data_IF_920280936478
#
_entry.id   IF_920280936478
#
_cell.length_a   1.000
_cell.length_b   1.000
_cell.length_c   1.000
_cell.angle_alpha   90.00
_cell.angle_beta   90.00
_cell.angle_gamma   90.00
#
_symmetry.space_group_name_H-M   'P 1'
#
loop_
_entity.id
_entity.type
_entity.pdbx_description
1 polymer ?
#
# COMPACT_ATOMS: atom_id res chain seq x y z
N UNK A 1 -16.34 -17.40 -24.75
CA UNK A 1 -16.64 -16.14 -25.53
C UNK A 1 -15.83 -16.43 -27.04
N UNK A 2 -16.29 -16.97 -28.09
CA UNK A 2 -15.71 -16.62 -29.64
C UNK A 2 -14.97 -15.16 -29.47
N UNK A 3 -13.57 -15.27 -29.62
CA UNK A 3 -12.70 -14.67 -30.32
C UNK A 3 -13.48 -13.90 -31.24
N UNK A 4 -13.91 -12.34 -31.46
CA UNK A 4 -14.76 -12.10 -32.47
C UNK A 4 -13.23 -11.06 -32.93
N UNK A 5 -12.97 -10.96 -34.58
CA UNK A 5 -11.77 -10.47 -34.46
C UNK A 5 -11.50 -9.01 -34.08
N UNK A 6 -10.16 -8.59 -33.91
CA UNK A 6 -9.39 -7.33 -33.16
C UNK A 6 -10.35 -6.64 -34.57
N UNK A 7 -10.75 -5.03 -34.15
CA UNK A 7 -11.04 -4.06 -34.72
C UNK A 7 -8.92 -3.74 -35.08
N UNK A 8 -9.24 -3.37 -36.68
CA UNK A 8 -8.04 -2.77 -36.84
C UNK A 8 -7.50 -1.45 -35.94
N UNK A 9 -5.73 -1.03 -36.05
CA UNK A 9 -5.39 -0.09 -35.49
C UNK A 9 -5.82 1.25 -35.76
N UNK A 10 -6.50 1.89 -34.88
CA UNK A 10 -6.87 3.40 -34.87
C UNK A 10 -5.88 4.23 -34.31
N UNK A 11 -5.12 4.61 -35.35
CA UNK A 11 -4.01 6.06 -34.91
C UNK A 11 -4.41 6.80 -33.85
N UNK A 12 -3.44 7.36 -32.87
CA UNK A 12 -3.64 8.05 -31.65
C UNK A 12 -4.83 8.68 -30.93
N UNK A 13 -5.04 7.76 -30.15
CA UNK A 13 -5.53 7.79 -28.61
C UNK A 13 -4.82 9.47 -27.84
N UNK A 14 -6.06 10.49 -27.82
CA UNK A 14 -5.01 11.14 -26.92
C UNK A 14 -4.64 10.98 -25.72
N UNK A 15 -3.35 11.59 -25.61
CA UNK A 15 -2.55 11.49 -24.59
C UNK A 15 -3.32 12.29 -23.17
N UNK A 16 -3.86 11.71 -21.84
CA UNK A 16 -4.23 12.49 -21.04
C UNK A 16 -3.25 13.40 -20.37
N UNK A 17 -3.94 14.28 -19.47
CA UNK A 17 -3.17 15.62 -18.80
C UNK A 17 -1.74 14.76 -18.13
N UNK A 18 -0.65 16.40 -18.66
CA UNK A 18 0.77 16.08 -18.65
C UNK A 18 0.33 15.84 -16.74
N UNK A 19 1.38 15.34 -16.73
CA UNK A 19 1.95 15.26 -15.02
C UNK A 19 2.84 16.11 -14.78
N UNK A 20 3.44 17.07 -15.81
CA UNK A 20 4.60 17.96 -15.52
C UNK A 20 4.26 18.66 -15.95
N UNK A 21 4.72 20.21 -15.77
CA UNK A 21 4.69 21.22 -16.59
C UNK A 21 6.36 20.87 -17.04
N UNK A 22 6.36 21.72 -18.46
CA UNK A 22 7.84 22.19 -19.14
C UNK A 22 8.82 23.09 -18.30
N UNK A 23 8.36 23.48 -17.44
CA UNK A 23 9.37 24.27 -16.27
C UNK A 23 10.21 23.07 -15.12
N UNK A 24 8.86 22.00 -14.78
CA UNK A 24 9.14 20.96 -13.74
C UNK A 24 10.32 19.99 -15.02
N UNK A 25 9.62 19.46 -15.87
CA UNK A 25 10.38 18.64 -16.67
C UNK A 25 12.08 19.28 -17.42
N UNK A 26 12.09 20.50 -17.55
CA UNK A 26 13.36 21.32 -17.65
C UNK A 26 13.99 20.72 -16.91
N UNK A 27 13.85 21.40 -15.34
CA UNK A 27 13.94 21.68 -13.98
C UNK A 27 14.60 20.43 -13.71
N UNK A 28 13.94 19.16 -13.77
CA UNK A 28 14.42 17.79 -13.73
C UNK A 28 15.65 17.24 -14.49
N UNK A 29 15.66 17.67 -15.95
CA UNK A 29 16.76 17.14 -16.82
C UNK A 29 17.80 18.63 -16.19
N UNK A 30 17.87 19.24 -16.04
CA UNK A 30 19.05 20.00 -15.54
C UNK A 30 19.42 19.57 -14.43
N UNK A 31 18.95 18.42 -13.07
CA UNK A 31 18.92 18.31 -12.39
C UNK A 31 19.66 16.46 -12.65
N UNK A 32 19.67 16.10 -13.97
CA UNK A 32 20.34 14.88 -14.38
C UNK A 32 18.88 14.03 -14.11
N UNK A 33 18.11 14.16 -13.06
CA UNK A 33 16.47 13.31 -12.27
C UNK A 33 15.91 12.85 -13.42
N UNK A 34 15.90 13.74 -14.81
CA UNK A 34 14.88 12.75 -15.99
C UNK A 34 16.01 12.73 -16.99
N UNK A 35 16.20 11.65 -17.37
CA UNK A 35 16.83 11.64 -18.77
C UNK A 35 16.38 11.92 -20.10
N UNK A 36 16.86 12.93 -20.66
CA UNK A 36 16.45 13.97 -22.12
C UNK A 36 16.03 12.55 -22.94
N UNK A 37 14.97 13.01 -23.68
CA UNK A 37 14.12 11.31 -24.69
C UNK A 37 15.33 11.08 -24.99
N UNK A 38 15.37 10.23 -25.94
CA UNK A 38 16.33 9.31 -26.90
C UNK A 38 15.75 10.19 -28.37
N UNK A 39 13.99 10.07 -28.48
CA UNK A 39 13.58 10.55 -29.63
C UNK A 39 12.15 11.31 -29.56
N UNK A 40 11.78 11.95 -30.89
CA UNK A 40 10.52 12.60 -30.62
C UNK A 40 9.64 11.67 -30.87
N UNK A 41 9.41 10.63 -30.56
CA UNK A 41 8.33 9.44 -31.36
C UNK A 41 8.44 8.59 -29.84
N UNK A 42 8.96 8.90 -28.63
CA UNK A 42 9.19 7.38 -27.28
C UNK A 42 8.13 7.44 -26.27
N UNK A 43 6.66 6.41 -26.68
CA UNK A 43 6.58 5.55 -25.68
C UNK A 43 5.92 6.86 -24.25
N UNK A 44 5.25 8.06 -24.42
CA UNK A 44 5.01 8.32 -23.28
C UNK A 44 5.51 7.98 -21.55
N UNK A 45 6.59 7.75 -21.76
CA UNK A 45 7.52 7.32 -20.19
C UNK A 45 8.81 8.25 -20.61
N UNK A 46 9.31 8.55 -19.70
CA UNK A 46 10.99 8.98 -19.06
C UNK A 46 11.52 8.05 -18.14
N UNK A 47 12.75 8.08 -18.47
CA UNK A 47 13.80 7.93 -17.67
C UNK A 47 14.08 8.66 -16.12
N UNK A 48 13.83 7.94 -15.18
CA UNK A 48 14.41 8.89 -13.69
C UNK A 48 15.47 8.04 -13.49
N UNK A 49 16.52 8.94 -13.12
CA UNK A 49 17.80 7.92 -12.24
C UNK A 49 18.01 9.26 -11.15
N UNK A 50 17.83 8.20 -9.94
CA UNK A 50 18.20 9.15 -8.91
C UNK A 50 18.25 8.05 -7.62
N UNK A 51 19.26 9.38 -7.03
CA UNK A 51 19.20 8.36 -5.64
C UNK A 51 18.16 8.91 -4.50
N UNK A 52 17.87 8.06 -3.41
CA UNK A 52 16.93 8.45 -3.12
C UNK A 52 17.20 8.49 -1.07
N UNK A 53 17.35 9.46 -0.33
CA UNK A 53 17.77 9.68 1.40
C UNK A 53 16.81 9.32 2.01
N UNK A 54 16.83 8.81 2.84
CA UNK A 54 16.45 8.41 3.96
C UNK A 54 15.63 10.20 4.81
N UNK A 55 14.47 10.26 5.17
CA UNK A 55 14.44 10.99 5.82
C UNK A 55 15.35 11.31 7.91
N UNK A 56 15.62 12.80 7.66
CA UNK A 56 16.69 12.71 8.73
C UNK A 56 15.91 13.45 9.69
N UNK A 57 16.19 12.65 11.17
CA UNK A 57 16.27 13.24 12.38
C UNK A 57 16.35 15.14 12.17
N UNK A 58 15.38 15.98 12.04
CA UNK A 58 15.50 17.37 12.76
C UNK A 58 16.01 17.45 13.90
N UNK A 59 17.54 17.97 13.96
CA UNK A 59 18.11 18.13 15.32
C UNK A 59 17.57 19.58 15.73
N UNK A 60 17.04 19.70 16.65
CA UNK A 60 16.06 20.76 17.29
C UNK A 60 16.81 22.25 17.14
N UNK A 61 16.44 23.07 16.04
CA UNK A 61 17.40 24.10 15.49
C UNK A 61 16.41 25.01 15.36
N UNK A 62 15.67 25.13 15.60
CA UNK A 62 14.67 26.38 15.61
C UNK A 62 13.35 26.32 16.62
N UNK A 63 13.71 27.14 17.99
CA UNK A 63 12.59 27.48 18.36
C UNK A 63 11.28 28.09 18.26
N UNK A 64 10.12 26.92 18.53
CA UNK A 64 8.91 27.70 19.26
C UNK A 64 8.12 26.17 20.14
N UNK A 65 7.92 26.80 21.31
CA UNK A 65 7.50 26.34 22.50
C UNK A 65 6.16 25.88 21.81
N UNK A 66 5.93 24.61 21.79
CA UNK A 66 4.57 23.81 21.64
C UNK A 66 5.01 22.79 22.23
N UNK A 67 4.25 22.41 23.55
CA UNK A 67 4.59 20.64 24.35
C UNK A 67 3.77 19.94 23.72
N UNK A 68 3.45 19.87 22.34
CA UNK A 68 2.84 18.51 21.81
C UNK A 68 3.54 17.54 21.70
N UNK A 69 3.68 16.59 22.35
CA UNK A 69 4.32 15.01 22.27
C UNK A 69 4.10 14.66 20.79
N UNK A 70 5.10 13.55 20.50
CA UNK A 70 4.61 13.35 19.19
C UNK A 70 3.35 12.02 18.79
N UNK A 71 2.88 11.88 18.02
CA UNK A 71 2.06 10.94 17.77
C UNK A 71 2.07 10.03 17.35
N UNK A 72 3.13 9.72 16.47
CA UNK A 72 3.57 8.83 16.31
C UNK A 72 5.50 8.97 15.44
N UNK A 73 6.12 8.04 15.60
CA UNK A 73 7.50 8.53 15.21
C UNK A 73 7.37 7.17 13.88
N UNK A 74 8.63 7.31 13.52
CA UNK A 74 9.18 6.71 11.87
C UNK A 74 10.69 5.69 12.14
N UNK A 75 10.51 4.80 11.56
CA UNK A 75 12.16 4.63 11.15
C UNK A 75 12.31 4.36 9.86
N UNK A 76 13.47 4.60 9.00
CA UNK A 76 13.24 3.99 7.35
C UNK A 76 13.93 3.09 7.03
N UNK A 77 14.15 2.07 6.69
CA UNK A 77 15.28 0.98 5.70
C UNK A 77 15.45 0.99 4.82
N UNK A 78 16.68 0.76 4.38
CA UNK A 78 16.93 0.27 2.45
C UNK A 78 17.49 1.83 2.08
N UNK A 79 17.02 2.67 2.00
CA UNK A 79 17.78 3.99 1.97
C UNK A 79 19.14 4.35 1.55
N UNK A 80 19.61 3.93 0.91
CA UNK A 80 21.05 4.53 0.20
C UNK A 80 21.50 5.87 -0.52
N UNK A 81 22.11 6.76 0.23
CA UNK A 81 22.07 7.67 -0.56
C UNK A 81 23.11 7.87 -1.66
N UNK A 82 23.63 7.06 -2.00
CA UNK A 82 24.86 6.29 -2.77
C UNK A 82 24.53 5.31 -4.08
N UNK A 83 23.18 4.99 -4.03
CA UNK A 83 23.07 3.93 -5.15
C UNK A 83 22.11 4.71 -5.88
N UNK A 84 22.20 4.78 -7.23
CA UNK A 84 21.53 5.88 -7.89
C UNK A 84 20.49 4.67 -8.64
N UNK A 85 19.28 4.85 -8.39
CA UNK A 85 18.34 3.85 -9.25
C UNK A 85 17.86 4.54 -10.39
N UNK A 86 17.59 3.72 -11.29
CA UNK A 86 17.03 4.15 -12.85
C UNK A 86 15.63 3.45 -13.05
N UNK A 87 14.55 3.74 -13.45
CA UNK A 87 13.30 3.35 -13.54
C UNK A 87 12.62 4.13 -14.71
N UNK A 88 11.45 3.77 -15.25
CA UNK A 88 10.74 4.57 -16.49
C UNK A 88 9.25 4.92 -15.86
N UNK A 89 9.09 6.33 -15.43
CA UNK A 89 7.87 6.91 -15.45
C UNK A 89 6.78 7.01 -16.48
N UNK A 90 5.27 6.77 -16.33
CA UNK A 90 4.38 7.42 -17.31
C UNK A 90 4.26 9.08 -16.89
N UNK A 91 4.10 9.66 -18.53
CA UNK A 91 3.70 11.26 -17.89
C UNK A 91 2.60 11.98 -17.98
N UNK A 92 1.76 11.08 -18.11
CA UNK A 92 0.94 11.43 -18.33
C UNK A 92 -0.45 10.24 -17.09
N UNK A 93 -1.77 11.37 -16.45
CA UNK A 93 -1.79 10.54 -15.12
C UNK A 93 -2.71 9.56 -15.64
N UNK A 94 -3.31 9.51 -16.82
CA UNK A 94 -4.35 8.24 -17.50
C UNK A 94 -3.24 7.68 -18.93
N UNK A 95 -3.22 6.49 -18.89
CA UNK A 95 -2.79 5.89 -20.12
C UNK A 95 -2.67 4.87 -20.42
N UNK A 96 -2.17 4.60 -21.89
CA UNK A 96 -1.85 2.87 -21.81
C UNK A 96 -0.48 2.42 -20.99
N UNK A 97 0.29 3.59 -20.88
CA UNK A 97 1.35 3.47 -20.25
C UNK A 97 1.54 3.14 -18.87
N UNK A 98 0.66 3.66 -18.06
CA UNK A 98 0.31 3.74 -16.90
C UNK A 98 0.14 2.44 -16.77
N UNK A 99 -1.14 1.49 -17.34
CA UNK A 99 -1.33 0.34 -17.58
C UNK A 99 -0.66 -1.17 -17.37
N UNK A 100 0.25 -0.32 -18.36
CA UNK A 100 1.48 -1.19 -18.69
C UNK A 100 2.72 -1.32 -17.28
N UNK A 101 2.68 0.11 -16.79
CA UNK A 101 3.54 0.09 -15.73
C UNK A 101 2.85 -0.54 -14.58
N UNK A 102 1.81 -0.09 -14.23
CA UNK A 102 0.85 -0.95 -12.92
C UNK A 102 1.12 -2.79 -13.24
N UNK A 103 1.63 -3.36 -14.36
CA UNK A 103 1.56 -4.62 -14.93
C UNK A 103 1.00 -5.31 -15.51
N UNK A 104 -0.16 -4.47 -16.48
CA UNK A 104 -0.83 -5.11 -17.39
C UNK A 104 -0.06 -5.75 -18.77
N UNK A 105 -0.38 -6.19 -19.47
CA UNK A 105 0.53 -6.92 -21.04
C UNK A 105 -0.20 -5.02 -21.93
N UNK A 106 0.48 -5.30 -23.22
CA UNK A 106 0.29 -4.05 -23.91
C UNK A 106 -1.04 -4.09 -24.56
N UNK A 107 -1.25 -5.47 -24.70
CA UNK A 107 -2.85 -5.49 -25.86
C UNK A 107 -4.10 -5.24 -24.69
N UNK A 108 -3.68 -5.56 -23.41
CA UNK A 108 -4.92 -5.96 -22.53
C UNK A 108 -4.93 -4.21 -21.97
N UNK A 109 -3.91 -3.79 -21.73
CA UNK A 109 -3.55 -2.44 -21.26
C UNK A 109 -4.38 -1.08 -22.77
N UNK A 110 -4.14 -1.17 -23.81
CA UNK A 110 -4.97 -0.86 -24.56
C UNK A 110 -6.50 -1.29 -24.84
N UNK A 111 -6.63 -2.21 -24.10
CA UNK A 111 -8.23 -2.85 -24.15
C UNK A 111 -8.82 -2.38 -22.99
N UNK A 112 -7.93 -1.92 -21.74
CA UNK A 112 -8.95 -1.11 -20.59
C UNK A 112 -8.57 0.07 -21.26
N UNK A 113 -7.78 0.81 -21.29
CA UNK A 113 -7.86 2.12 -22.11
C UNK A 113 -9.15 2.50 -22.90
N UNK A 114 -8.90 2.01 -24.18
CA UNK A 114 -10.05 1.82 -24.85
C UNK A 114 -11.16 1.90 -24.52
N UNK A 115 -11.73 1.10 -23.56
CA UNK A 115 -13.07 1.06 -22.97
C UNK A 115 -13.07 2.40 -21.81
N UNK A 116 -12.06 2.69 -21.49
CA UNK A 116 -12.37 4.06 -20.76
C UNK A 116 -12.34 4.95 -21.49
N UNK A 117 -11.97 5.07 -22.76
CA UNK A 117 -11.82 6.08 -23.54
C UNK A 117 -12.96 6.21 -24.09
N UNK A 118 -13.47 5.21 -24.44
CA UNK A 118 -14.69 5.57 -24.69
C UNK A 118 -15.95 5.05 -24.43
N UNK A 119 -16.08 5.42 -22.92
CA UNK A 119 -16.64 5.79 -21.71
C UNK A 119 -17.60 6.93 -22.62
N UNK A 120 -19.33 7.01 -21.72
CA UNK A 120 -19.64 7.98 -22.08
C UNK A 120 -19.58 9.33 -21.45
N UNK A 121 -19.86 11.14 -21.51
CA UNK A 121 -19.41 11.74 -20.71
C UNK A 121 -18.83 11.96 -19.49
N UNK A 122 -18.01 12.05 -18.67
CA UNK A 122 -18.00 12.30 -17.40
C UNK A 122 -18.96 12.64 -16.28
N UNK A 123 -20.03 13.35 -16.95
CA UNK A 123 -20.93 13.49 -16.25
C UNK A 123 -22.85 12.09 -16.37
N UNK A 124 -22.26 11.81 -17.00
CA UNK A 124 -22.87 10.48 -16.96
C UNK A 124 -22.39 9.11 -16.38
N UNK A 125 -20.98 9.38 -16.70
CA UNK A 125 -20.16 7.96 -16.14
C UNK A 125 -18.85 8.90 -15.66
N UNK A 126 -18.91 8.91 -13.76
CA UNK A 126 -17.69 9.50 -13.38
C UNK A 126 -16.47 8.67 -13.52
N UNK A 127 -16.81 7.35 -13.79
CA UNK A 127 -15.19 6.18 -13.49
C UNK A 127 -14.21 6.32 -14.01
N UNK A 128 -13.53 6.48 -13.17
CA UNK A 128 -12.00 6.73 -13.42
C UNK A 128 -11.48 5.70 -13.93
N UNK A 129 -9.88 6.07 -14.80
CA UNK A 129 -9.00 4.73 -15.16
C UNK A 129 -9.07 3.46 -14.12
N UNK A 130 -9.36 3.71 -13.02
CA UNK A 130 -8.97 2.62 -12.19
C UNK A 130 -10.29 2.03 -11.88
N UNK A 131 -11.62 2.55 -11.85
CA UNK A 131 -13.07 1.77 -11.85
C UNK A 131 -13.08 0.55 -13.11
N UNK A 132 -12.32 1.15 -13.91
CA UNK A 132 -11.98 -0.19 -15.87
C UNK A 132 -11.30 -0.97 -15.25
N UNK A 133 -9.57 -0.49 -14.48
CA UNK A 133 -9.17 -2.02 -14.18
C UNK A 133 -9.95 -2.81 -12.91
N UNK A 134 -10.40 -2.42 -11.93
CA UNK A 134 -11.09 -3.23 -11.03
C UNK A 134 -12.33 -3.77 -11.80
N UNK A 135 -13.07 -3.03 -12.53
CA UNK A 135 -14.06 -4.05 -13.57
C UNK A 135 -13.57 -5.54 -14.23
N UNK A 136 -12.40 -4.94 -15.36
CA UNK A 136 -11.93 -5.93 -15.30
C UNK A 136 -11.09 -6.71 -15.01
N UNK A 137 -10.71 -6.80 -13.82
CA UNK A 137 -10.18 -7.88 -13.06
C UNK A 137 -11.43 -8.67 -12.00
N UNK A 138 -12.45 -8.17 -11.81
CA UNK A 138 -13.97 -8.55 -11.22
C UNK A 138 -13.75 -9.58 -12.03
N UNK A 139 -13.55 -10.08 -13.08
CA UNK A 139 -13.98 -10.84 -14.41
C UNK A 139 -12.93 -12.05 -13.59
N UNK A 140 -12.45 -12.18 -13.05
CA UNK A 140 -11.90 -13.83 -12.24
C UNK A 140 -12.71 -14.16 -11.10
N UNK A 141 -13.91 -13.02 -10.59
CA UNK A 141 -15.12 -14.15 -10.41
C UNK A 141 -15.59 -15.16 -11.01
N UNK A 142 -15.57 -14.67 -11.83
CA UNK A 142 -16.22 -15.60 -13.08
C UNK A 142 -16.28 -17.40 -12.99
N UNK A 143 -17.16 -18.30 -13.37
CA UNK A 143 -16.70 -19.49 -13.39
C UNK A 143 -16.60 -20.25 -14.49
N UNK A 144 -15.80 -19.38 -15.28
CA UNK A 144 -14.61 -20.07 -16.12
C UNK A 144 -13.25 -20.40 -15.88
N UNK A 145 -12.91 -19.49 -14.83
CA UNK A 145 -11.84 -19.05 -14.15
C UNK A 145 -11.85 -20.39 -12.93
N UNK A 146 -13.25 -21.24 -12.31
CA UNK A 146 -13.21 -21.90 -11.47
C UNK A 146 -12.07 -23.33 -11.77
N UNK A 147 -11.81 -23.57 -13.25
CA UNK A 147 -11.06 -24.49 -13.36
C UNK A 147 -9.40 -24.48 -14.13
N UNK A 148 -9.17 -23.31 -13.94
CA UNK A 148 -7.59 -22.58 -14.12
C UNK A 148 -6.73 -22.59 -13.57
N UNK A 149 -5.83 -23.11 -13.39
CA UNK A 149 -4.31 -22.71 -12.33
C UNK A 149 -4.73 -21.16 -12.22
N UNK A 150 -4.40 -20.46 -10.76
CA UNK A 150 -4.22 -19.37 -10.49
C UNK A 150 -3.40 -18.63 -11.40
N UNK A 151 -1.94 -19.15 -12.03
CA UNK A 151 -1.20 -18.42 -13.10
C UNK A 151 -2.28 -18.36 -14.15
N UNK A 152 -2.49 -19.46 -14.64
CA UNK A 152 -3.66 -19.34 -16.55
C UNK A 152 -4.39 -18.49 -16.11
N UNK A 153 -4.96 -17.98 -14.75
CA UNK A 153 -6.08 -17.05 -14.67
C UNK A 153 -5.91 -15.70 -14.59
N UNK A 154 -4.64 -15.65 -13.91
CA UNK A 154 -3.82 -14.29 -14.01
C UNK A 154 -3.52 -13.51 -15.46
N UNK A 155 -2.96 -14.65 -15.91
CA UNK A 155 -2.36 -14.62 -17.56
C UNK A 155 -3.79 -14.19 -18.36
N UNK A 156 -4.62 -14.74 -18.49
CA UNK A 156 -6.19 -14.73 -19.41
C UNK A 156 -6.54 -13.26 -19.23
N UNK A 157 -6.33 -12.80 -17.62
CA UNK A 157 -7.29 -11.45 -17.59
C UNK A 157 -5.94 -10.66 -17.63
N UNK A 158 -4.81 -10.88 -18.42
CA UNK A 158 -3.56 -9.83 -19.05
C UNK A 158 -2.72 -9.46 -17.72
N UNK A 159 -2.42 -10.20 -17.27
CA UNK A 159 -1.70 -9.33 -15.66
C UNK A 159 0.19 -9.91 -16.57
N UNK A 160 0.96 -9.54 -16.42
CA UNK A 160 2.17 -9.60 -16.68
C UNK A 160 2.78 -10.68 -16.13
N UNK A 161 3.99 -11.79 -17.09
CA UNK A 161 4.24 -12.63 -15.44
C UNK A 161 4.98 -12.51 -15.01
N UNK A 162 5.50 -12.02 -14.50
CA UNK A 162 6.16 -11.37 -13.24
C UNK A 162 5.31 -11.12 -12.10
N UNK A 163 4.15 -10.37 -12.16
CA UNK A 163 2.71 -9.90 -11.16
C UNK A 163 2.20 -11.42 -11.17
N UNK A 164 2.32 -12.06 -12.13
CA UNK A 164 1.69 -13.99 -12.08
C UNK A 164 2.15 -14.50 -10.95
N UNK A 165 3.64 -14.79 -10.94
CA UNK A 165 4.84 -15.58 -10.15
C UNK A 165 4.71 -14.42 -8.88
N UNK A 166 4.69 -12.92 -8.66
CA UNK A 166 4.77 -12.57 -7.83
C UNK A 166 3.57 -12.78 -6.67
N UNK A 167 2.26 -13.03 -7.26
CA UNK A 167 1.26 -13.20 -6.36
C UNK A 167 0.69 -14.55 -6.13
N UNK A 168 1.68 -15.28 -6.77
CA UNK A 168 1.34 -16.79 -6.45
C UNK A 168 2.87 -17.86 -6.45
N UNK A 169 3.34 -17.10 -5.43
CA UNK A 169 4.92 -17.13 -5.21
C UNK A 169 4.71 -18.88 -3.88
N UNK A 170 5.10 -19.72 -4.57
CA UNK A 170 4.56 -20.56 -3.42
C UNK A 170 5.18 -20.06 -2.10
N UNK A 171 6.41 -19.71 -1.88
CA UNK A 171 6.77 -19.28 -0.19
C UNK A 171 5.99 -18.15 0.52
N UNK A 172 4.78 -18.22 -0.11
CA UNK A 172 3.64 -16.76 0.23
C UNK A 172 2.25 -17.83 0.33
N UNK A 173 2.47 -19.19 -0.24
CA UNK A 173 1.29 -19.71 -0.33
C UNK A 173 0.23 -19.78 1.08
N UNK A 174 1.06 -19.56 2.06
CA UNK A 174 -0.25 -19.04 2.99
C UNK A 174 -0.60 -17.42 3.33
N UNK A 175 0.13 -16.75 2.92
CA UNK A 175 -0.72 -15.28 2.90
C UNK A 175 -1.95 -15.36 1.72
N UNK A 176 -0.85 -15.48 0.80
CA UNK A 176 -1.94 -15.46 -0.48
C UNK A 176 -3.24 -16.51 -0.44
N UNK A 177 -3.49 -17.62 0.65
CA UNK A 177 -4.57 -17.78 1.11
C UNK A 177 -5.40 -17.52 1.92
N UNK A 178 -4.81 -16.26 2.29
CA UNK A 178 -6.03 -15.37 3.77
C UNK A 178 -7.03 -14.24 2.85
N UNK A 179 -6.67 -14.33 1.13
CA UNK A 179 -7.81 -13.90 0.42
C UNK A 179 -7.93 -14.45 -0.53
N UNK A 180 -9.12 -13.81 -1.70
CA UNK A 180 -9.09 -14.16 -3.11
C UNK A 180 -8.22 -13.90 -3.98
N UNK A 181 -8.22 -14.65 -5.19
CA UNK A 181 -7.23 -14.15 -6.31
C UNK A 181 -7.59 -12.95 -6.93
N UNK A 182 -9.14 -12.92 -6.73
CA UNK A 182 -9.33 -11.25 -7.46
C UNK A 182 -8.80 -10.28 -6.37
N UNK A 183 -8.99 -10.45 -5.36
CA UNK A 183 -8.42 -9.56 -4.39
C UNK A 183 -6.77 -9.25 -4.45
N UNK A 184 -6.13 -10.46 -4.15
CA UNK A 184 -4.41 -10.19 -4.50
C UNK A 184 -4.21 -9.31 -5.96
N UNK A 185 -4.98 -9.94 -6.89
CA UNK A 185 -4.69 -8.91 -8.62
C UNK A 185 -5.08 -7.34 -8.25
N UNK A 186 -6.47 -7.29 -7.78
CA UNK A 186 -6.83 -5.68 -7.68
C UNK A 186 -6.06 -5.12 -6.68
N UNK A 187 -5.52 -5.69 -5.69
CA UNK A 187 -4.52 -5.03 -4.51
C UNK A 187 -3.43 -5.01 -5.03
N UNK A 188 -2.80 -6.02 -5.65
CA UNK A 188 -1.14 -5.31 -6.74
C UNK A 188 -1.21 -4.27 -7.08
N UNK A 189 -2.46 -4.42 -8.23
CA UNK A 189 -2.57 -3.22 -9.23
C UNK A 189 -2.77 -1.71 -8.62
N UNK A 190 -3.67 -1.52 -7.50
CA UNK A 190 -3.77 -0.35 -6.90
C UNK A 190 -2.77 0.00 -6.07
N UNK A 191 -2.14 -0.70 -5.57
CA UNK A 191 -0.65 -0.66 -4.80
C UNK A 191 0.52 -0.17 -5.87
N UNK A 192 0.58 -0.67 -6.84
CA UNK A 192 1.38 -0.29 -8.25
C UNK A 192 1.16 1.20 -8.69
N UNK A 193 -0.48 1.11 -8.85
CA UNK A 193 -0.61 2.50 -9.30
C UNK A 193 -0.40 3.80 -8.07
N UNK A 194 -0.74 3.47 -6.90
CA UNK A 194 -0.54 4.46 -6.18
C UNK A 194 0.79 5.18 -5.71
N UNK A 195 1.62 3.68 -5.88
CA UNK A 195 2.96 4.07 -5.70
C UNK A 195 3.48 4.79 -6.60
N UNK A 196 3.17 4.50 -8.03
CA UNK A 196 3.12 5.32 -9.12
C UNK A 196 2.98 7.31 -8.99
N UNK A 197 1.94 7.36 -8.57
CA UNK A 197 0.94 8.33 -8.25
C UNK A 197 2.28 8.96 -7.10
N UNK A 198 2.46 8.22 -6.10
CA UNK A 198 3.64 9.14 -4.95
C UNK A 198 5.00 9.42 -5.96
N UNK A 199 5.62 8.68 -6.66
CA UNK A 199 6.76 8.58 -7.48
C UNK A 199 6.68 10.12 -8.31
N UNK A 200 5.29 10.07 -8.76
CA UNK A 200 4.92 11.36 -9.58
C UNK A 200 5.43 12.59 -8.51
N UNK A 201 3.95 12.53 -7.70
CA UNK A 201 4.60 13.64 -6.74
C UNK A 201 5.43 14.18 -5.82
N UNK A 202 6.58 12.94 -5.79
CA UNK A 202 7.73 13.36 -5.20
C UNK A 202 8.47 13.75 -5.98
N UNK A 203 8.90 13.75 -7.51
CA UNK A 203 9.18 14.40 -8.50
C UNK A 203 8.99 16.10 -8.87
N UNK A 204 7.75 16.29 -9.09
CA UNK A 204 6.98 17.15 -8.46
C UNK A 204 7.63 18.09 -7.54
N UNK A 205 7.53 17.59 -6.47
CA UNK A 205 7.67 18.35 -5.73
C UNK A 205 9.19 18.94 -5.36
N UNK A 206 9.62 17.72 -5.61
CA UNK A 206 11.41 18.20 -5.67
C UNK A 206 11.94 19.55 -6.66
N UNK A 207 11.28 19.18 -7.80
CA UNK A 207 11.03 20.32 -9.34
C UNK A 207 10.54 21.45 -8.74
N UNK A 208 9.45 22.03 -7.74
CA UNK A 208 8.90 22.80 -7.53
C UNK A 208 9.99 23.80 -6.59
N UNK A 209 10.54 22.65 -5.75
CA UNK A 209 11.21 23.37 -4.50
C UNK A 209 12.70 24.01 -5.19
N UNK A 210 13.32 23.34 -5.97
CA UNK A 210 14.17 24.11 -6.99
C UNK A 210 13.86 24.79 -7.81
N UNK A 211 12.85 25.05 -8.43
CA UNK A 211 12.41 26.80 -9.50
C UNK A 211 12.58 27.16 -8.33
N UNK A 212 11.55 27.37 -7.30
CA UNK A 212 11.69 28.52 -6.49
C UNK A 212 12.68 28.92 -5.62
N UNK A 213 14.19 27.72 -5.51
CA UNK A 213 15.21 27.99 -5.10
C UNK A 213 16.02 29.20 -5.90
N UNK A 214 16.15 28.89 -7.13
CA UNK A 214 16.32 29.27 -8.53
C UNK A 214 15.89 31.04 -8.48
N UNK A 215 14.81 30.89 -8.19
CA UNK A 215 13.62 32.09 -8.19
C UNK A 215 14.30 33.26 -7.33
N UNK A 216 14.65 32.55 -5.77
CA UNK A 216 14.72 33.50 -4.92
C UNK A 216 16.50 34.05 -5.13
N UNK A 217 17.25 33.39 -5.46
CA UNK A 217 18.12 34.12 -5.65
C UNK A 217 18.43 34.35 -7.47
N UNK A 218 17.95 34.85 -8.26
CA UNK A 218 17.72 35.64 -9.17
C UNK A 218 17.64 36.73 -9.42
N UNK A 219 16.90 37.33 -7.82
CA UNK A 219 17.07 38.48 -7.28
C UNK A 219 18.26 39.46 -7.81
N UNK A 220 17.94 40.67 -8.37
CA UNK A 220 19.40 41.62 -8.03
C UNK A 220 19.76 42.18 -6.58
N UNK A 221 20.85 41.65 -6.22
CA UNK A 221 21.25 41.96 -4.82
C UNK A 221 21.84 43.13 -5.44
N UNK A 222 21.33 44.47 -5.20
CA UNK A 222 21.74 45.65 -4.85
C UNK A 222 23.24 45.62 -4.13
N UNK A 223 24.44 45.76 -5.24
CA UNK A 223 25.53 45.90 -4.08
C UNK A 223 26.08 46.47 -3.48
N UNK A 224 26.78 46.46 -2.47
CA UNK A 224 28.43 46.75 -3.23
C UNK A 224 29.10 46.11 -2.94
N UNK A 225 30.54 45.84 -3.49
CA UNK A 225 31.76 45.20 -3.61
C UNK A 225 32.35 44.44 -2.42
N UNK A 226 32.48 43.06 -3.40
CA UNK A 226 33.68 42.09 -3.17
C UNK A 226 33.88 41.25 -3.74
N UNK A 227 35.29 41.79 -3.89
CA UNK A 227 36.84 41.09 -5.15
C UNK A 227 36.74 39.63 -4.40
N UNK A 228 36.68 39.03 -5.28
CA UNK A 228 37.82 37.31 -5.37
C UNK A 228 37.33 36.48 -4.07
N UNK A 229 36.60 35.85 -4.79
CA UNK A 229 36.95 34.32 -4.22
C UNK A 229 36.92 33.44 -5.33
N UNK A 230 37.50 32.48 -5.03
CA UNK A 230 37.87 31.12 -5.60
C UNK A 230 37.11 30.18 -6.56
N UNK A 231 37.18 29.72 -7.80
CA UNK A 231 35.72 28.59 -8.60
C UNK A 231 36.22 27.92 -7.43
N UNK A 232 35.38 27.47 -6.63
CA UNK A 232 35.29 26.44 -5.62
C UNK A 232 34.50 25.38 -6.46
N UNK A 233 35.45 23.94 -6.54
CA UNK A 233 35.15 22.57 -7.23
C UNK A 233 33.36 22.56 -7.04
N UNK A 234 32.71 22.48 -8.42
CA UNK A 234 31.51 21.69 -8.80
C UNK A 234 31.62 20.45 -7.94
N UNK A 235 30.90 20.37 -6.65
CA UNK A 235 30.77 18.83 -6.45
C UNK A 235 30.01 18.42 -7.56
N UNK A 236 30.12 17.14 -8.58
CA UNK A 236 29.49 16.72 -9.53
C UNK A 236 28.32 16.25 -8.28
N UNK A 237 26.71 17.11 -9.67
CA UNK A 237 25.47 17.29 -9.14
C UNK A 237 24.64 15.92 -9.19
N UNK A 238 25.61 15.13 -7.72
CA UNK A 238 24.68 13.91 -7.71
C UNK A 238 23.27 13.85 -7.60
N UNK A 239 22.11 13.18 -8.58
CA UNK A 239 21.16 13.35 -8.79
C UNK A 239 20.26 12.65 -7.37
N UNK A 240 20.42 13.65 -6.13
CA UNK A 240 20.19 12.90 -4.90
C UNK A 240 18.61 13.75 -4.59
N UNK A 241 17.40 12.75 -4.14
CA UNK A 241 16.28 13.01 -3.41
C UNK A 241 16.19 13.21 -2.58
N UNK A 242 16.40 14.11 -1.30
CA UNK A 242 15.97 14.12 0.08
C UNK A 242 14.59 14.05 0.42
N UNK A 243 14.22 12.80 1.21
CA UNK A 243 12.67 12.40 1.49
C UNK A 243 12.91 13.14 3.00
N UNK A 244 11.42 12.84 3.08
CA UNK A 244 11.07 14.19 4.29
C UNK A 244 10.01 12.47 4.74
N UNK A 245 9.29 13.29 6.18
CA UNK A 245 8.25 12.76 6.52
C UNK A 245 6.46 12.64 5.87
N UNK A 246 6.49 14.37 5.15
CA UNK A 246 5.35 14.89 4.30
C UNK A 246 5.53 13.92 3.38
N UNK A 247 6.56 13.47 2.46
CA UNK A 247 6.56 12.42 1.30
C UNK A 247 6.30 11.08 1.98
N UNK A 248 5.63 10.83 2.90
CA UNK A 248 4.69 9.63 3.63
C UNK A 248 3.73 10.54 4.59
N UNK A 249 3.11 11.36 3.76
CA UNK A 249 2.30 11.84 4.14
C UNK A 249 2.21 11.88 5.73
N UNK A 250 3.19 12.11 6.71
CA UNK A 250 3.22 12.52 7.94
C UNK A 250 3.54 14.12 8.51
N UNK A 251 2.50 14.58 9.05
CA UNK A 251 2.37 16.05 9.57
C UNK A 251 3.85 15.88 10.32
N UNK A 252 4.23 16.84 9.91
CA UNK A 252 6.04 17.39 10.67
C UNK A 252 5.96 17.73 11.59
N UNK A 253 4.81 18.05 12.44
CA UNK A 253 4.83 18.29 13.56
C UNK A 253 4.40 17.18 14.57
N UNK A 254 3.84 16.60 14.46
CA UNK A 254 3.18 15.25 14.90
C UNK A 254 3.83 13.84 14.86
N UNK A 255 4.89 13.99 13.86
CA UNK A 255 5.94 12.74 13.71
C UNK A 255 7.38 12.73 13.40
N UNK A 256 8.11 12.05 14.49
CA UNK A 256 9.28 11.90 15.03
C UNK A 256 10.08 10.76 13.91
N UNK A 257 11.17 11.32 13.62
CA UNK A 257 11.83 10.32 13.04
C UNK A 257 13.41 9.92 13.97
N UNK A 258 13.28 8.41 14.56
CA UNK A 258 13.92 7.98 15.50
C UNK A 258 14.07 6.30 14.66
N UNK A 259 15.53 5.75 15.08
CA UNK A 259 15.33 4.64 14.67
C UNK A 259 14.81 3.38 15.04
N UNK A 260 14.54 3.22 16.32
CA UNK A 260 13.74 2.30 17.05
C UNK A 260 12.69 3.23 17.94
N UNK A 261 11.82 2.04 18.03
CA UNK A 261 10.27 1.61 19.02
C UNK A 261 11.14 1.36 20.60
N UNK A 262 10.56 2.62 21.49
CA UNK A 262 11.24 1.68 22.96
C UNK A 262 9.61 1.25 23.23
N UNK A 263 10.25 -0.28 23.67
CA UNK A 263 9.33 -1.36 24.18
C UNK A 263 8.72 -0.61 26.00
N UNK A 264 7.39 0.12 25.68
CA UNK A 264 6.65 0.34 27.33
C UNK A 264 6.78 -0.81 27.89
N UNK A 265 7.03 -1.67 29.41
CA UNK A 265 6.96 -2.54 29.92
C UNK A 265 5.40 -2.75 29.92
N UNK A 266 4.56 -1.80 30.65
CA UNK A 266 3.03 -2.04 30.76
C UNK A 266 2.03 -1.87 29.57
N UNK A 267 2.69 -2.23 28.33
CA UNK A 267 2.05 -2.11 27.02
C UNK A 267 1.76 -3.55 26.51
N UNK A 268 0.94 -3.77 25.56
CA UNK A 268 1.14 -4.67 25.09
C UNK A 268 1.56 -4.24 23.22
N UNK A 269 2.50 -5.31 22.70
CA UNK A 269 3.02 -4.44 21.05
C UNK A 269 1.99 -5.43 19.84
N UNK A 270 1.02 -4.99 18.84
CA UNK A 270 0.75 -5.40 18.32
C UNK A 270 1.25 -4.65 16.99
N UNK A 271 0.96 -5.50 15.79
CA UNK A 271 2.04 -5.48 14.33
C UNK A 271 1.08 -5.65 13.48
N UNK A 272 1.34 -4.54 12.20
CA UNK A 272 0.71 -4.96 10.84
C UNK A 272 1.71 -4.82 10.02
N UNK A 273 1.54 -6.01 8.56
CA UNK A 273 2.57 -5.52 8.22
C UNK A 273 2.05 -5.40 6.71
N UNK A 274 2.43 -4.77 5.49
CA UNK A 274 1.72 -4.09 4.17
C UNK A 274 2.52 -3.63 3.28
N UNK A 275 2.14 -3.03 2.19
CA UNK A 275 2.76 -2.35 1.09
C UNK A 275 1.90 -0.52 2.00
N UNK A 276 3.30 0.61 1.83
CA UNK A 276 2.70 1.63 2.44
C UNK A 276 1.63 2.35 1.52
N UNK A 277 1.74 2.40 0.36
CA UNK A 277 0.28 2.60 -0.46
C UNK A 277 -0.86 2.28 -0.19
N UNK A 278 -1.11 0.72 0.49
CA UNK A 278 -2.38 0.61 0.56
C UNK A 278 -3.12 1.73 1.69
N UNK A 279 -1.97 2.33 2.25
CA UNK A 279 -2.59 3.38 3.46
C UNK A 279 -3.23 4.74 2.92
N UNK A 280 -3.36 4.86 1.53
CA UNK A 280 -3.40 6.19 0.89
C UNK A 280 -5.04 6.61 0.23
N UNK A 281 -5.68 5.13 0.01
CA UNK A 281 -7.17 5.54 -0.21
C UNK A 281 -8.44 6.61 0.75
N UNK A 282 -8.11 6.27 1.77
CA UNK A 282 -8.77 5.74 2.77
C UNK A 282 -8.29 7.23 3.73
N UNK A 283 -7.37 8.11 3.38
CA UNK A 283 -6.71 9.20 4.48
C UNK A 283 -5.75 9.04 5.32
N UNK A 284 -5.21 10.32 5.64
CA UNK A 284 -4.02 10.17 6.73
C UNK A 284 -3.98 9.65 7.81
N UNK A 285 -3.01 8.30 8.07
CA UNK A 285 -3.30 7.56 9.51
C UNK A 285 -2.90 8.67 10.82
N UNK A 286 -2.42 9.68 10.45
CA UNK A 286 -1.82 11.10 11.63
C UNK A 286 -2.34 11.92 11.14
N UNK A 287 -3.43 13.07 11.28
CA UNK A 287 -4.42 13.71 10.55
C UNK A 287 -3.47 14.95 11.76
N UNK A 288 -3.95 16.47 10.27
CA UNK A 288 -2.94 17.24 10.46
C UNK A 288 -3.16 17.80 11.88
N UNK A 289 -3.84 17.70 12.96
CA UNK A 289 -4.33 17.85 14.29
C UNK A 289 -3.53 17.05 15.18
N UNK A 290 -2.73 15.90 14.42
CA UNK A 290 -2.13 14.85 15.49
C UNK A 290 -2.82 13.90 15.78
N UNK A 291 -4.44 13.95 15.41
CA UNK A 291 -5.04 12.72 16.19
C UNK A 291 -4.89 11.32 15.12
N UNK A 292 -5.23 10.21 15.93
CA UNK A 292 -4.75 8.85 14.97
C UNK A 292 -6.39 8.56 14.08
N UNK A 293 -5.92 8.04 13.13
CA UNK A 293 -7.10 7.95 12.18
C UNK A 293 -6.93 6.55 11.70
N UNK A 294 -7.69 5.23 12.18
CA UNK A 294 -7.45 3.96 11.82
C UNK A 294 -8.24 3.55 10.24
N UNK A 295 -9.14 4.07 10.43
CA UNK A 295 -9.91 4.04 9.23
C UNK A 295 -8.81 3.38 7.61
N UNK A 296 -7.99 4.10 7.77
CA UNK A 296 -6.61 3.33 6.54
C UNK A 296 -6.19 2.03 6.83
N UNK A 297 -6.81 1.54 8.04
CA UNK A 297 -6.08 0.30 8.32
C UNK A 297 -6.84 -0.83 8.64
N UNK A 298 -8.10 -0.18 8.30
CA UNK A 298 -9.61 -1.79 8.22
C UNK A 298 -9.65 -2.31 7.31
N UNK A 299 -10.11 -3.53 7.58
CA UNK A 299 -10.19 -4.48 6.90
C UNK A 299 -11.64 -4.58 6.38
N UNK A 300 -12.15 -4.53 5.25
CA UNK A 300 -13.68 -4.78 5.18
C UNK A 300 -13.96 -6.41 4.89
N UNK A 301 -15.38 -6.65 4.73
CA UNK A 301 -16.16 -7.81 5.68
C UNK A 301 -15.33 -8.79 4.49
N UNK A 302 -15.35 -10.28 4.74
CA UNK A 302 -14.70 -11.72 4.28
C UNK A 302 -13.63 -11.95 5.06
N UNK A 303 -13.32 -11.55 6.26
CA UNK A 303 -12.05 -11.59 6.85
C UNK A 303 -12.34 -12.75 7.59
N UNK A 304 -11.03 -13.49 8.48
CA UNK A 304 -11.37 -14.70 9.59
C UNK A 304 -12.92 -14.53 10.42
N UNK A 305 -12.60 -13.07 10.99
CA UNK A 305 -13.92 -12.77 12.12
C UNK A 305 -15.01 -11.64 11.82
N UNK A 306 -14.82 -11.35 10.59
CA UNK A 306 -16.00 -10.15 10.56
C UNK A 306 -15.92 -10.94 8.85
N UNK A 307 -17.48 -11.48 9.06
CA UNK A 307 -18.89 -11.54 8.19
C UNK A 307 -19.52 -9.96 7.12
N UNK A 308 -20.01 -9.09 7.61
CA UNK A 308 -20.75 -8.13 7.12
C UNK A 308 -19.96 -6.60 7.86
N UNK A 309 -19.09 -6.25 8.33
CA UNK A 309 -18.60 -5.80 9.11
C UNK A 309 -17.22 -5.26 8.84
N UNK A 310 -16.63 -3.86 9.70
CA UNK A 310 -15.59 -3.62 9.16
C UNK A 310 -15.04 -3.69 10.44
N UNK A 311 -13.58 -4.21 10.94
CA UNK A 311 -12.68 -4.22 12.04
C UNK A 311 -11.38 -4.02 11.56
N UNK A 312 -10.42 -3.94 12.73
CA UNK A 312 -8.83 -3.61 12.94
C UNK A 312 -8.59 -5.56 13.54
N UNK A 313 -7.68 -5.75 12.16
CA UNK A 313 -7.08 -7.04 12.14
C UNK A 313 -5.42 -6.09 12.59
N UNK A 314 -5.03 -7.15 13.47
CA UNK A 314 -3.17 -6.59 13.92
C UNK A 314 -2.82 -8.36 14.72
N UNK A 315 -1.69 -8.45 14.68
CA UNK A 315 -1.01 -9.87 15.40
C UNK A 315 0.14 -9.46 16.10
N UNK A 316 0.40 -10.28 17.47
CA UNK A 316 0.93 -10.06 18.44
C UNK A 316 2.63 -10.64 18.03
N UNK A 317 2.43 -11.68 16.84
CA UNK A 317 3.52 -11.51 16.15
C UNK A 317 4.27 -11.20 15.19
N UNK A 318 5.53 -10.28 15.36
CA UNK A 318 6.34 -9.25 14.95
C UNK A 318 6.52 -10.53 13.36
N UNK A 319 7.32 -11.63 13.48
CA UNK A 319 7.44 -12.45 12.17
C UNK A 319 5.79 -12.34 11.18
N UNK A 320 4.92 -12.78 11.51
CA UNK A 320 3.50 -12.48 11.29
C UNK A 320 3.57 -11.76 10.17
N UNK A 321 3.82 -9.96 10.24
CA UNK A 321 3.53 -9.07 10.17
C UNK A 321 4.68 -8.82 9.17
N UNK A 322 5.92 -9.31 9.45
CA UNK A 322 7.35 -9.51 8.32
C UNK A 322 6.65 -10.32 6.77
N UNK A 323 6.28 -11.24 7.23
CA UNK A 323 5.93 -12.19 6.01
C UNK A 323 4.65 -11.44 5.26
N UNK A 324 3.99 -10.75 6.30
CA UNK A 324 2.92 -9.95 5.00
C UNK A 324 3.69 -8.90 4.17
N UNK A 325 4.55 -8.25 5.17
CA UNK A 325 5.27 -7.16 4.10
C UNK A 325 6.17 -7.19 3.21
N UNK A 326 6.52 -8.44 3.27
CA UNK A 326 7.61 -9.29 2.41
C UNK A 326 6.89 -9.89 0.85
N UNK A 327 5.30 -10.22 1.16
CA UNK A 327 4.42 -10.27 0.46
C UNK A 327 4.05 -9.44 -0.19
N UNK A 328 3.93 -8.44 0.07
CA UNK A 328 3.72 -6.84 -0.43
C UNK A 328 4.60 -6.66 -1.19
N UNK A 329 5.87 -6.57 -0.83
CA UNK A 329 7.53 -6.79 -1.01
C UNK A 329 7.23 -7.41 -2.54
N UNK A 330 7.23 -8.50 -2.69
CA UNK A 330 7.27 -9.25 -4.00
C UNK A 330 6.36 -9.13 -5.18
N UNK A 331 5.00 -8.88 -4.59
CA UNK A 331 3.99 -8.28 -5.57
C UNK A 331 4.09 -7.26 -6.16
N UNK A 332 4.47 -6.08 -5.59
CA UNK A 332 4.72 -4.13 -5.41
C UNK A 332 6.04 -3.81 -5.63
N UNK A 333 7.09 -4.43 -6.06
CA UNK A 333 8.65 -4.08 -6.09
C UNK A 333 8.66 -2.68 -6.06
N UNK A 334 7.82 -2.10 -6.86
CA UNK A 334 8.05 -0.08 -6.82
C UNK A 334 7.40 0.83 -5.31
N UNK A 335 6.50 -0.40 -4.94
CA UNK A 335 5.73 -0.28 -3.80
C UNK A 335 7.14 0.22 -2.78
N UNK A 336 7.03 1.10 -1.73
CA UNK A 336 7.69 0.88 -0.36
C UNK A 336 6.33 0.23 0.62
N UNK A 337 7.25 -0.47 1.33
CA UNK A 337 6.29 -1.36 2.21
C UNK A 337 6.27 -1.05 3.74
N UNK A 338 6.06 -1.54 4.71
CA UNK A 338 5.93 -0.87 6.23
C UNK A 338 5.43 -1.72 7.14
N UNK A 339 5.86 -1.55 8.21
CA UNK A 339 5.46 -2.71 9.56
C UNK A 339 5.58 -1.44 10.31
N UNK A 340 3.65 -1.17 10.87
CA UNK A 340 3.23 -0.79 11.66
C UNK A 340 3.08 -1.36 13.56
N UNK A 341 3.88 -0.68 14.16
CA UNK A 341 3.47 -1.11 15.11
C UNK A 341 3.32 -0.62 16.34
N UNK A 342 1.56 -0.68 17.12
CA UNK A 342 1.05 0.15 17.90
C UNK A 342 1.68 -0.72 19.31
N UNK A 343 1.56 0.50 20.39
CA UNK A 343 1.80 -0.26 22.15
C UNK A 343 0.48 0.22 22.85
N UNK A 344 -0.21 -0.64 22.93
CA UNK A 344 -1.18 -0.80 24.38
C UNK A 344 -1.39 -0.42 25.46
N UNK A 345 -2.06 0.29 26.51
CA UNK A 345 -1.93 -0.08 27.30
C UNK A 345 -2.05 -1.23 27.98
N UNK A 346 -1.73 -1.83 28.88
CA UNK A 346 -2.60 -2.98 29.74
C UNK A 346 -4.14 -2.54 30.23
N UNK A 347 -4.20 -1.82 30.78
CA UNK A 347 -5.48 -1.34 31.67
C UNK A 347 -5.99 -1.17 30.74
N UNK A 348 -5.91 -0.54 29.65
CA UNK A 348 -6.99 -0.80 28.50
C UNK A 348 -7.56 -2.23 28.13
N UNK A 349 -6.78 -2.76 27.31
CA UNK A 349 -6.69 -4.21 27.29
C UNK A 349 -7.33 -4.92 28.27
N UNK A 350 -7.22 -4.57 29.69
CA UNK A 350 -8.02 -5.95 30.67
C UNK A 350 -9.25 -5.10 30.84
N UNK A 351 -9.61 -3.51 30.07
CA UNK A 351 -10.73 -3.34 29.97
C UNK A 351 -11.72 -3.71 29.58
N UNK A 352 -11.49 -4.75 28.25
CA UNK A 352 -12.20 -4.77 27.03
C UNK A 352 -12.87 -6.51 27.00
N UNK A 353 -13.80 -6.62 26.45
CA UNK A 353 -14.64 -8.02 26.45
C UNK A 353 -14.02 -8.67 25.21
N UNK A 354 -13.06 -9.74 25.79
CA UNK A 354 -11.77 -10.19 24.83
C UNK A 354 -12.67 -11.92 24.60
N UNK A 355 -12.98 -12.24 23.61
CA UNK A 355 -13.22 -13.39 23.30
C UNK A 355 -12.05 -14.30 22.16
N UNK A 356 -11.95 -15.75 22.85
CA UNK A 356 -11.08 -16.07 22.08
C UNK A 356 -11.37 -17.88 21.54
N UNK A 357 -11.32 -17.36 20.07
CA UNK A 357 -11.80 -18.23 19.04
C UNK A 357 -10.99 -19.41 18.45
N UNK A 358 -10.18 -20.30 19.64
CA UNK A 358 -8.92 -20.92 19.16
C UNK A 358 -9.68 -22.33 18.35
N UNK A 359 -8.59 -22.69 17.57
CA UNK A 359 -8.59 -24.12 16.38
C UNK A 359 -9.69 -25.17 16.76
N UNK A 360 -10.89 -25.16 16.33
CA UNK A 360 -12.01 -25.90 17.11
C UNK A 360 -13.12 -25.79 16.23
N UNK A 361 -14.19 -27.17 16.39
CA UNK A 361 -15.31 -27.28 15.10
C UNK A 361 -16.35 -25.40 15.11
N UNK A 362 -16.35 -24.88 16.28
CA UNK A 362 -16.38 -23.44 16.03
C UNK A 362 -15.99 -22.90 15.44
N UNK A 363 -14.55 -22.66 15.69
CA UNK A 363 -14.08 -21.56 14.71
C UNK A 363 -13.97 -22.34 13.32
N UNK A 364 -13.42 -23.19 13.01
CA UNK A 364 -13.95 -23.68 11.65
C UNK A 364 -15.53 -23.30 11.02
N UNK A 365 -16.72 -22.84 11.36
CA UNK A 365 -17.76 -23.04 11.32
C UNK A 365 -18.05 -21.55 10.84
N UNK A 366 -17.35 -20.83 12.04
CA UNK A 366 -17.23 -19.31 12.41
C UNK A 366 -16.37 -19.11 11.17
N UNK A 367 -14.80 -19.12 10.43
CA UNK A 367 -14.05 -18.60 9.65
C UNK A 367 -15.06 -19.19 8.27
N UNK A 368 -15.16 -20.29 8.42
CA UNK A 368 -16.08 -20.16 6.97
C UNK A 368 -17.36 -19.59 6.16
N UNK A 369 -18.38 -18.94 7.74
CA UNK A 369 -18.99 -18.15 7.55
C UNK A 369 -18.43 -16.83 7.60
N UNK A 370 -17.31 -16.39 8.22
CA UNK A 370 -16.96 -15.27 8.06
C UNK A 370 -16.64 -14.80 6.29
N UNK A 371 -16.01 -15.86 6.16
CA UNK A 371 -15.22 -15.70 4.98
C UNK A 371 -16.07 -16.11 3.84
N UNK A 372 -17.15 -16.42 3.47
CA UNK A 372 -18.71 -15.94 2.79
C UNK A 372 -19.15 -14.93 2.72
N UNK A 373 -19.39 -14.09 4.06
CA UNK A 373 -20.22 -13.15 4.41
C UNK A 373 -21.36 -13.13 4.48
N UNK A 374 -22.08 -14.43 4.60
CA UNK A 374 -23.48 -14.60 5.39
C UNK A 374 -23.25 -13.87 6.76
N UNK A 375 -24.41 -13.35 7.43
CA UNK A 375 -24.58 -13.55 9.07
C UNK A 375 -23.58 -15.03 9.25
N UNK A 376 -23.32 -14.66 11.00
CA UNK A 376 -22.72 -16.14 11.29
C UNK A 376 -24.28 -16.14 12.55
N UNK A 377 -24.39 -18.09 12.18
CA UNK A 377 -25.10 -18.58 12.81
C UNK A 377 -25.16 -17.57 14.31
N UNK A 378 -26.81 -17.53 15.39
CA UNK A 378 -26.35 -16.59 16.37
C UNK A 378 -25.57 -17.30 17.71
N UNK A 379 -25.72 -17.96 17.51
CA UNK A 379 -24.42 -19.06 18.65
C UNK A 379 -23.06 -17.90 18.88
N UNK A 380 -22.83 -17.61 17.85
CA UNK A 380 -21.60 -17.01 17.71
C UNK A 380 -22.12 -15.21 17.80
N UNK A 381 -23.39 -14.89 18.33
CA UNK A 381 -23.40 -13.41 18.59
C UNK A 381 -22.49 -12.84 19.36
N UNK A 382 -22.44 -13.52 20.43
CA UNK A 382 -21.12 -13.21 21.79
C UNK A 382 -19.50 -12.44 20.93
N UNK A 383 -19.76 -13.33 19.57
CA UNK A 383 -18.10 -12.63 18.98
C UNK A 383 -18.25 -11.19 17.67
N UNK A 384 -19.54 -10.72 17.84
CA UNK A 384 -19.15 -9.60 17.10
C UNK A 384 -20.53 -8.42 17.34
N UNK A 385 -21.69 -9.09 18.13
CA UNK A 385 -22.76 -8.36 18.36
C UNK A 385 -22.29 -7.24 19.41
N UNK A 386 -22.86 -5.73 19.19
CA UNK A 386 -22.38 -4.45 19.80
C UNK A 386 -22.69 -5.26 21.28
N UNK A 387 -21.79 -4.74 22.07
CA UNK A 387 -21.71 -4.56 23.73
C UNK A 387 -21.76 -6.33 23.88
N UNK A 388 -20.94 -7.15 23.52
CA UNK A 388 -20.87 -9.02 23.46
C UNK A 388 -18.90 -9.05 23.47
N UNK A 389 -18.43 -8.75 22.39
CA UNK A 389 -16.72 -8.78 22.33
C UNK A 389 -16.51 -7.81 21.94
N UNK A 390 -15.57 -7.02 22.56
CA UNK A 390 -14.67 -5.57 21.94
C UNK A 390 -13.23 -6.20 20.51
N UNK A 391 -12.54 -7.85 21.46
CA UNK A 391 -11.66 -7.88 20.86
C UNK A 391 -12.09 -9.78 20.81
N UNK A 392 -11.72 -10.18 19.38
CA UNK A 392 -11.47 -11.38 19.37
C UNK A 392 -10.03 -12.14 18.57
N UNK A 393 -10.00 -12.98 19.51
CA UNK A 393 -8.58 -13.87 19.21
C UNK A 393 -8.53 -15.23 18.91
N UNK A 394 -7.78 -15.25 17.78
CA UNK A 394 -7.55 -16.71 17.21
C UNK A 394 -6.29 -16.99 16.56
N UNK A 395 -6.30 -18.47 15.75
CA UNK A 395 -5.34 -18.47 14.45
C UNK A 395 -6.05 -17.67 13.23
N UNK A 396 -4.66 -17.63 12.04
CA UNK A 396 -5.03 -17.25 10.53
C UNK A 396 -5.08 -18.04 9.82
N UNK A 397 -6.75 -18.15 9.35
CA UNK A 397 -7.11 -19.15 8.32
C UNK A 397 -6.00 -18.96 6.83
N UNK A 398 -5.12 -19.92 6.42
CA UNK A 398 -4.38 -19.75 5.14
C UNK A 398 -5.03 -20.67 3.98
N UNK A 399 -6.23 -20.60 3.97
CA UNK A 399 -7.13 -21.25 2.80
C UNK A 399 -7.80 -20.24 1.94
N UNK A 400 -7.66 -20.57 0.94
CA UNK A 400 -8.36 -19.21 -0.33
C UNK A 400 -9.93 -19.30 0.29
N UNK A 401 -10.07 -17.95 0.33
CA UNK A 401 -11.48 -17.78 0.60
C UNK A 401 -12.61 -18.59 -0.70
N UNK A 402 -12.09 -19.05 -1.69
CA UNK A 402 -13.00 -19.18 -2.52
C UNK A 402 -13.10 -20.94 -2.45
N UNK A 403 -11.64 -21.55 -1.98
CA UNK A 403 -12.09 -22.99 -1.65
C UNK A 403 -12.55 -22.87 -0.44
N UNK A 404 -12.61 -22.36 0.66
CA UNK A 404 -13.93 -22.11 1.88
C UNK A 404 -14.90 -22.25 1.58
N UNK A 405 -15.81 -21.22 0.51
CA UNK A 405 -16.75 -21.32 0.12
C UNK A 405 -17.25 -22.34 -0.70
N UNK A 406 -16.38 -22.70 -1.50
CA UNK A 406 -17.20 -24.01 -1.69
C UNK A 406 -17.42 -25.32 -0.79
N UNK A 407 -16.66 -25.34 0.00
CA UNK A 407 -16.70 -26.54 1.22
C UNK A 407 -18.80 -26.50 1.65
N UNK A 408 -19.50 -27.34 1.48
CA UNK A 408 -20.55 -27.84 1.97
C UNK A 408 -20.65 -27.26 3.13
N UNK A 409 -21.67 -26.80 4.07
CA UNK A 409 -21.41 -26.71 5.42
C UNK A 409 -21.59 -27.82 6.28
N UNK A 410 -21.80 -28.97 5.73
CA UNK A 410 -21.74 -30.36 6.26
C UNK A 410 -20.27 -30.83 6.03
N UNK A 411 -19.41 -30.52 5.64
CA UNK A 411 -18.73 -31.06 5.18
C UNK A 411 -17.49 -29.71 6.09
N UNK A 412 -17.88 -29.18 6.36
CA UNK A 412 -16.67 -27.79 6.98
C UNK A 412 -15.92 -28.39 8.16
N UNK A 413 -16.50 -29.41 8.58
CA UNK A 413 -15.87 -30.27 10.17
C UNK A 413 -14.59 -31.07 9.58
N UNK A 414 -14.88 -32.00 8.33
CA UNK A 414 -13.77 -32.91 7.66
C UNK A 414 -12.84 -32.28 6.99
N UNK A 415 -13.58 -30.60 6.26
CA UNK A 415 -12.36 -30.50 4.81
C UNK A 415 -11.65 -29.00 5.92
N UNK A 416 -11.66 -28.71 6.63
CA UNK A 416 -10.93 -27.45 7.36
C UNK A 416 -10.58 -28.13 8.53
N UNK A 417 -8.99 -28.56 8.50
CA UNK A 417 -8.07 -29.41 9.10
C UNK A 417 -7.26 -28.32 9.91
N UNK A 418 -6.14 -28.73 10.78
CA UNK A 418 -5.42 -28.04 11.40
C UNK A 418 -4.13 -27.43 10.41
N UNK A 419 -4.37 -27.79 9.20
CA UNK A 419 -3.21 -27.39 7.84
C UNK A 419 -3.74 -26.09 7.50
N UNK A 420 -4.87 -25.81 7.44
CA UNK A 420 -5.72 -24.62 7.19
C UNK A 420 -5.05 -23.74 8.13
N UNK A 421 -4.17 -23.75 9.32
CA UNK A 421 -3.70 -22.48 10.19
C UNK A 421 -2.38 -22.36 9.71
N UNK A 422 -2.48 -20.86 9.25
CA UNK A 422 -1.52 -20.10 9.14
C UNK A 422 0.05 -20.54 10.14
N UNK A 423 1.26 -21.02 9.64
CA UNK A 423 1.90 -21.36 10.89
C UNK A 423 3.47 -20.52 10.04
N UNK A 424 4.08 -19.86 11.27
CA UNK A 424 5.46 -19.17 11.39
C UNK A 424 6.44 -20.26 10.88
N UNK A 425 7.49 -19.53 10.25
CA UNK A 425 8.88 -20.59 10.02
C UNK A 425 9.47 -21.32 11.10
N UNK A 426 9.49 -20.31 12.40
CA UNK A 426 9.34 -20.88 13.88
C UNK A 426 8.52 -22.35 14.26
N UNK A 427 7.35 -22.73 12.97
CA UNK A 427 6.05 -23.77 13.39
C UNK A 427 5.33 -23.48 14.18
N UNK A 428 5.44 -22.09 15.26
CA UNK A 428 4.21 -21.52 16.04
C UNK A 428 3.40 -21.16 14.83
N UNK A 429 1.53 -21.15 15.42
CA UNK A 429 0.90 -20.87 14.84
C UNK A 429 0.57 -19.29 14.78
N UNK A 430 0.36 -18.61 13.72
CA UNK A 430 0.27 -17.13 13.54
C UNK A 430 -1.14 -16.70 14.39
N UNK A 431 -1.00 -16.19 14.97
CA UNK A 431 -2.43 -15.32 15.45
C UNK A 431 -2.78 -14.11 15.20
N UNK A 432 -4.25 -13.16 15.17
CA UNK A 432 -4.65 -12.55 14.63
C UNK A 432 -5.39 -12.00 16.43
N UNK A 433 -5.92 -10.50 16.12
CA UNK A 433 -6.30 -9.82 17.72
C UNK A 433 -7.16 -9.11 16.47
N UNK A 434 -8.25 -9.13 16.46
CA UNK A 434 -9.82 -8.30 15.65
C UNK A 434 -10.37 -7.55 16.32
N UNK A 435 -10.44 -6.39 16.41
CA UNK A 435 -10.93 -5.00 17.22
C UNK A 435 -12.02 -5.25 16.06
N UNK A 436 -13.37 -5.46 16.82
CA UNK A 436 -14.84 -5.55 16.00
C UNK A 436 -15.78 -4.68 16.23
N UNK A 437 -15.75 -3.77 17.38
CA UNK A 437 -16.40 -2.95 17.73
C UNK A 437 -16.21 -1.70 17.41
N UNK A 438 -16.87 -0.51 16.63
CA UNK A 438 -16.23 0.99 16.07
C UNK A 438 -16.13 1.77 17.20
N UNK A 439 -17.02 1.50 18.19
CA UNK A 439 -16.79 2.80 19.29
C UNK A 439 -15.00 2.36 19.95
N UNK A 440 -14.85 0.85 20.34
CA UNK A 440 -13.73 0.48 20.64
C UNK A 440 -12.57 0.81 19.69
N UNK A 441 -12.35 0.52 18.23
CA UNK A 441 -11.63 1.34 17.79
C UNK A 441 -11.28 2.69 17.77
N UNK A 442 -12.23 3.27 18.11
CA UNK A 442 -12.29 5.25 18.50
C UNK A 442 -11.38 5.10 19.49
N UNK A 443 -11.42 4.38 20.50
CA UNK A 443 -10.64 4.36 21.86
C UNK A 443 -9.40 3.85 21.61
N UNK A 444 -8.95 2.90 21.11
CA UNK A 444 -7.97 2.22 20.37
C UNK A 444 -7.19 3.73 19.95
N UNK A 445 -7.51 3.91 18.75
CA UNK A 445 -6.96 5.42 18.07
C UNK A 445 -6.14 6.03 19.60
N UNK A 446 -7.30 6.71 20.07
CA UNK A 446 -6.83 7.92 21.79
C UNK A 446 -5.44 7.04 22.06
N UNK A 447 -5.36 5.64 22.70
CA UNK A 447 -4.57 5.06 23.67
C UNK A 447 -3.72 4.85 22.59
N UNK A 448 -3.39 4.65 21.58
CA UNK A 448 -2.39 4.62 20.64
C UNK A 448 -1.29 6.04 20.26
N UNK A 449 -2.03 7.13 20.21
CA UNK A 449 -1.39 8.60 20.34
C UNK A 449 -0.12 8.30 21.09
N UNK A 450 0.81 8.56 20.05
CA UNK A 450 2.13 8.71 20.53
C UNK A 450 3.06 7.14 20.87
N UNK A 451 2.14 6.36 20.52
CA UNK A 451 3.14 5.26 20.88
C UNK A 451 2.26 4.32 19.39
N UNK A 452 2.49 4.54 18.61
CA UNK A 452 2.56 4.19 17.33
C UNK A 452 3.96 4.19 16.33
N UNK A 453 4.71 3.33 15.88
CA UNK A 453 5.74 3.35 15.60
C UNK A 453 5.72 2.35 13.79
N UNK A 454 6.27 3.12 12.49
CA UNK A 454 5.86 2.97 11.62
C UNK A 454 7.79 2.39 10.90
N UNK A 455 7.67 1.38 10.63
CA UNK A 455 9.08 0.86 9.89
C UNK A 455 8.84 0.91 8.51
N UNK A 456 9.50 1.87 7.53
CA UNK A 456 9.13 2.31 6.09
C UNK A 456 10.67 1.56 5.74
N UNK A 457 10.11 0.76 4.27
CA UNK A 457 11.14 -0.17 3.64
C UNK A 457 11.04 0.35 2.54
N UNK A 458 12.41 1.02 1.92
CA UNK A 458 12.43 1.20 0.56
C UNK A 458 11.96 -0.01 -0.16
N UNK A 459 11.28 0.46 -2.05
CA UNK A 459 11.09 -0.48 -2.72
C UNK A 459 12.36 -1.11 -3.15
N UNK A 460 11.89 -2.10 -3.26
CA UNK A 460 12.50 -3.63 -3.80
C UNK A 460 13.54 -3.25 -5.49
N UNK A 461 12.48 -2.86 -6.23
CA UNK A 461 13.06 -2.25 -7.70
C UNK A 461 11.96 -0.96 -7.89
N UNK A 462 12.43 0.42 -8.07
CA UNK A 462 11.99 1.21 -8.92
C UNK A 462 12.05 0.76 -10.55
N UNK A 463 10.79 0.19 -11.18
CA UNK A 463 10.46 0.20 -13.01
C UNK A 463 10.64 1.06 -13.34
#
# INVERSE_FOLDING_TARGET
MSLQAIPGHHPDLPSGPGVFTLEQIRCLEEAAILLPEPQPNASGKRKVSAAFSAPRSVSSSSTSSSSSSSSASVATHGFQPNVIRTFDIPLAEESVEVLEYIGFIPDVARLIYDRYCGRPSPSQNPDDLMAYVTTHLASLRRRQYDNMSHQEALADVGLTRQIQEAITDPRFSHIFGTQTLTYWAQDTVEVNYAALLRQQKLLQSHAIKRIAHKKKHKRPRHEPNREDQDPSEQEPVTATINMTPRDFQFPDAYVMVQPDANILADHISLYKGKAYDELQPAGDIIESDGTVNLRPLSTLPGGDFNSDFNAQYWTPEYETAEEYRKYAERRSPGADTCIIHIQIPRPFIDSLRMENLWYSPNWKEYVWTCRRQPPPHSKFDHLWQPGQADIVRGPICSTLSRQLARIRREDVQSHITEDNVMRLRSGRKASQWVFVQRDVIGRLAQQIRGKMHFIIFEAAARF
#
